data_IF_564351004582
#
_entry.id   IF_564351004582
#
_cell.length_a   1.000
_cell.length_b   1.000
_cell.length_c   1.000
_cell.angle_alpha   90.00
_cell.angle_beta   90.00
_cell.angle_gamma   90.00
#
_symmetry.space_group_name_H-M   'P 1'
#
loop_
_entity.id
_entity.type
_entity.pdbx_description
1 polymer ?
#
# COMPACT_ATOMS: atom_id res chain seq x y z
N UNK A 1 6.70 -27.65 15.58
CA UNK A 1 7.10 -27.23 14.61
C UNK A 1 5.81 -25.97 14.52
N UNK A 2 5.82 -24.89 14.90
CA UNK A 2 4.86 -24.12 14.98
C UNK A 2 4.86 -23.14 13.02
N UNK A 3 3.39 -23.69 12.56
CA UNK A 3 3.74 -23.00 11.13
C UNK A 3 3.37 -21.41 11.18
N UNK A 4 4.19 -20.46 10.61
CA UNK A 4 4.14 -19.47 10.55
C UNK A 4 3.26 -18.61 9.88
N UNK A 5 1.85 -18.68 9.67
CA UNK A 5 1.18 -18.28 8.33
C UNK A 5 2.10 -17.19 7.83
N UNK A 6 2.03 -16.72 6.38
CA UNK A 6 2.60 -15.63 6.00
C UNK A 6 1.06 -15.52 4.99
N UNK A 7 0.75 -14.11 5.37
CA UNK A 7 -0.47 -13.57 4.56
C UNK A 7 0.20 -12.49 3.13
N UNK A 8 0.34 -12.89 1.99
CA UNK A 8 0.54 -12.19 0.59
C UNK A 8 -1.15 -11.82 0.12
N UNK A 9 -0.34 -10.03 0.03
CA UNK A 9 -1.76 -9.26 -0.49
C UNK A 9 -1.61 -9.54 -1.91
N UNK A 10 -0.90 -9.86 -2.66
CA UNK A 10 -0.45 -10.13 -4.17
C UNK A 10 -0.03 -11.25 -4.56
N UNK A 11 -1.00 -12.05 -5.17
CA UNK A 11 -0.44 -13.30 -6.02
C UNK A 11 -0.03 -12.90 -7.28
N UNK A 12 1.34 -12.26 -8.10
CA UNK A 12 1.69 -12.07 -9.43
C UNK A 12 2.28 -12.93 -10.07
N UNK A 13 1.76 -13.66 -10.68
CA UNK A 13 2.75 -14.98 -11.58
C UNK A 13 3.42 -14.41 -12.34
N UNK A 14 4.38 -15.01 -12.07
CA UNK A 14 6.49 -15.43 -12.48
C UNK A 14 6.88 -13.79 -12.63
N UNK A 15 6.23 -12.77 -12.18
CA UNK A 15 7.97 -11.97 -11.22
C UNK A 15 8.20 -12.08 -10.25
N UNK A 16 9.58 -11.82 -10.20
CA UNK A 16 10.83 -11.90 -9.29
C UNK A 16 10.35 -11.32 -7.86
N UNK A 17 10.31 -11.99 -7.08
CA UNK A 17 9.99 -11.68 -5.48
C UNK A 17 11.43 -10.73 -4.85
N UNK A 18 11.75 -10.05 -5.52
CA UNK A 18 13.07 -9.07 -5.13
C UNK A 18 12.66 -7.30 -5.13
N UNK A 19 11.47 -7.11 -5.55
CA UNK A 19 11.32 -5.95 -5.79
C UNK A 19 10.04 -5.73 -4.55
N UNK A 20 10.16 -6.32 -3.86
CA UNK A 20 9.39 -5.97 -2.70
C UNK A 20 9.79 -4.86 -1.33
N UNK A 21 9.71 -3.55 -1.87
CA UNK A 21 9.74 -2.49 -0.95
C UNK A 21 9.09 -2.85 0.40
N UNK A 22 9.53 -2.41 1.64
CA UNK A 22 9.04 -2.86 3.12
C UNK A 22 7.26 -2.28 2.87
N UNK A 23 6.66 -3.37 2.99
CA UNK A 23 5.01 -3.20 3.02
C UNK A 23 4.63 -1.89 3.73
N UNK A 24 5.37 -0.71 4.71
CA UNK A 24 5.15 0.63 4.71
C UNK A 24 5.20 1.62 4.11
N UNK A 25 6.61 1.26 3.27
CA UNK A 25 7.15 2.27 2.07
C UNK A 25 6.17 1.83 0.76
N UNK A 26 5.38 0.66 0.88
CA UNK A 26 4.15 0.76 -0.39
C UNK A 26 3.29 2.03 0.20
N UNK A 27 2.65 1.20 1.09
CA UNK A 27 1.67 1.70 1.78
C UNK A 27 1.47 3.67 1.97
N UNK A 28 3.03 4.23 2.43
CA UNK A 28 3.15 4.84 2.38
C UNK A 28 3.60 6.18 1.29
N UNK A 29 3.81 5.31 0.04
CA UNK A 29 4.09 6.11 -0.91
C UNK A 29 2.83 5.76 -2.08
N UNK A 30 1.87 5.00 -1.97
CA UNK A 30 0.11 5.22 -2.23
C UNK A 30 -0.66 5.86 -1.73
N UNK A 31 -0.39 6.26 -0.23
CA UNK A 31 -0.98 7.43 0.77
C UNK A 31 -0.26 8.77 0.22
N UNK A 32 1.04 9.03 -0.05
CA UNK A 32 1.57 10.20 -0.27
C UNK A 32 0.95 10.87 -2.04
N UNK A 33 0.96 9.42 -2.67
CA UNK A 33 0.79 10.17 -3.94
C UNK A 33 -1.25 10.81 -3.98
N UNK A 34 -1.79 9.44 -3.38
CA UNK A 34 -3.53 9.78 -3.10
C UNK A 34 -3.63 11.20 -2.30
N UNK A 35 -2.61 11.63 -1.59
CA UNK A 35 -3.02 12.72 -1.22
C UNK A 35 -2.94 13.54 -1.91
N UNK A 36 -1.37 13.49 -2.41
CA UNK A 36 -1.28 14.66 -3.96
C UNK A 36 -2.41 15.14 -5.09
N UNK A 37 -3.14 13.78 -5.15
CA UNK A 37 -4.35 13.77 -6.50
C UNK A 37 -5.45 15.26 -5.47
N UNK A 38 -5.74 14.25 -4.08
CA UNK A 38 -6.57 14.89 -3.69
C UNK A 38 -6.59 16.28 -2.95
N UNK A 39 -5.04 16.42 -3.31
CA UNK A 39 -4.77 18.36 -2.70
C UNK A 39 -5.49 19.69 -3.51
N UNK A 40 -5.53 19.31 -4.80
CA UNK A 40 -6.40 19.50 -6.23
C UNK A 40 -7.47 19.98 -5.40
N UNK A 41 -8.27 19.72 -4.83
CA UNK A 41 -9.46 19.38 -3.94
C UNK A 41 -9.30 20.35 -2.79
N UNK A 42 -8.25 20.69 -1.65
CA UNK A 42 -7.77 20.70 -0.52
C UNK A 42 -8.72 19.52 0.16
N UNK A 43 -8.25 18.17 -0.27
CA UNK A 43 -8.65 16.71 0.68
C UNK A 43 -7.31 16.37 0.72
N UNK A 44 -6.40 16.84 0.80
CA UNK A 44 -4.89 15.78 0.85
C UNK A 44 -4.82 14.68 2.34
N UNK A 45 -5.53 15.39 3.02
CA UNK A 45 -5.42 14.57 4.37
C UNK A 45 -6.53 13.26 4.10
N UNK A 46 -7.42 13.61 3.51
CA UNK A 46 -8.08 12.29 3.50
C UNK A 46 -8.03 11.54 1.84
N UNK A 47 -6.96 12.16 0.94
CA UNK A 47 -6.68 11.21 0.32
C UNK A 47 -5.34 10.68 0.94
N UNK A 48 -4.95 10.71 1.48
CA UNK A 48 -4.05 9.72 2.07
C UNK A 48 -4.18 8.70 2.94
N UNK A 49 -5.48 8.90 3.96
CA UNK A 49 -6.24 8.29 4.90
C UNK A 49 -6.76 7.21 3.62
N UNK A 50 -6.86 7.40 2.71
CA UNK A 50 -7.99 6.49 1.80
C UNK A 50 -6.67 5.68 0.84
N UNK A 51 -5.65 5.93 0.79
CA UNK A 51 -4.56 5.56 0.05
C UNK A 51 -3.98 4.65 1.10
N UNK A 52 -3.70 5.06 2.46
CA UNK A 52 -2.95 3.95 3.28
C UNK A 52 -3.76 3.30 3.57
N UNK A 53 -4.87 3.19 4.03
CA UNK A 53 -5.87 2.23 4.03
C UNK A 53 -6.80 1.04 2.93
N UNK A 54 -6.55 1.50 1.84
CA UNK A 54 -7.05 1.03 1.13
C UNK A 54 -6.99 -0.85 0.76
N UNK A 55 -6.00 -0.86 0.96
CA UNK A 55 -6.02 -2.63 1.13
C UNK A 55 -6.32 -3.06 2.57
N UNK A 56 -6.75 -2.45 3.25
CA UNK A 56 -7.66 -2.88 4.59
C UNK A 56 -8.89 -3.63 4.08
N UNK A 57 -8.85 -4.62 3.66
CA UNK A 57 -10.58 -5.25 3.47
C UNK A 57 -10.71 -6.80 4.06
#
# INVERSE_FOLDING_TARGET
MNKINIFYAHSLDGKAADERHPPDEHLKGTAELAGSFAAEFGCSEWGWLAGLWHDAG
#
